data_IF_948570348204
#
_entry.id   IF_948570348204
#
_cell.length_a   1.000
_cell.length_b   1.000
_cell.length_c   1.000
_cell.angle_alpha   90.00
_cell.angle_beta   90.00
_cell.angle_gamma   90.00
#
_symmetry.space_group_name_H-M   'P 1'
#
loop_
_entity.id
_entity.type
_entity.pdbx_description
1 polymer ?
#
# COMPACT_ATOMS: atom_id res chain seq x y z
N UNK A 1 4.65 -7.96 6.20
CA UNK A 1 3.26 -8.26 5.08
C UNK A 1 3.15 -9.12 5.17
N UNK A 2 2.18 -10.27 5.35
CA UNK A 2 1.57 -10.90 6.54
C UNK A 2 1.40 -12.51 4.98
N UNK A 3 2.22 -13.86 5.85
CA UNK A 3 1.76 -15.07 4.91
C UNK A 3 1.90 -15.82 5.83
N UNK A 4 0.94 -16.19 6.49
CA UNK A 4 0.52 -17.54 7.06
C UNK A 4 -0.75 -17.19 7.98
N UNK A 5 -1.67 -17.54 7.38
CA UNK A 5 -3.04 -17.68 7.74
C UNK A 5 -3.23 -19.42 7.45
N UNK A 6 -3.14 -20.08 8.59
CA UNK A 6 -3.61 -21.15 8.47
C UNK A 6 -4.78 -21.80 8.78
N UNK A 7 -5.75 -22.06 7.40
CA UNK A 7 -6.92 -22.80 8.06
C UNK A 7 -6.96 -24.13 8.57
N UNK A 8 -7.35 -24.42 9.50
CA UNK A 8 -7.54 -25.64 10.07
C UNK A 8 -8.99 -26.31 9.89
N UNK A 9 -8.89 -27.47 9.53
CA UNK A 9 -10.28 -27.63 9.18
C UNK A 9 -10.65 -29.15 10.11
N UNK A 10 -11.83 -28.90 11.35
CA UNK A 10 -12.17 -30.16 12.15
C UNK A 10 -12.56 -31.04 11.12
N UNK A 11 -12.47 -32.29 11.29
CA UNK A 11 -13.28 -33.73 11.47
C UNK A 11 -14.40 -33.98 11.66
N UNK A 12 -14.77 -34.54 10.85
CA UNK A 12 -16.41 -35.14 10.94
C UNK A 12 -16.36 -36.46 11.88
N UNK A 13 -16.97 -36.19 12.79
CA UNK A 13 -17.85 -37.29 13.69
C UNK A 13 -19.05 -37.10 13.07
N UNK A 14 -19.61 -38.03 12.51
CA UNK A 14 -21.26 -38.22 12.29
C UNK A 14 -22.38 -38.43 13.51
N UNK A 15 -22.69 -37.47 13.93
CA UNK A 15 -23.40 -37.61 15.37
C UNK A 15 -24.66 -36.63 15.36
N UNK A 16 -25.72 -36.50 15.79
CA UNK A 16 -27.24 -35.56 15.63
C UNK A 16 -26.77 -34.67 16.45
N UNK A 17 -25.65 -33.18 15.82
CA UNK A 17 -26.31 -32.08 15.79
C UNK A 17 -26.06 -31.31 14.88
N UNK A 18 -26.29 -29.96 14.71
CA UNK A 18 -26.33 -29.21 13.73
C UNK A 18 -24.84 -28.67 14.03
N UNK A 19 -23.73 -29.47 13.71
CA UNK A 19 -22.29 -28.83 14.54
C UNK A 19 -22.32 -27.95 13.46
N UNK A 20 -21.44 -26.69 14.08
CA UNK A 20 -21.91 -25.67 13.32
C UNK A 20 -20.61 -25.80 12.52
N UNK A 21 -20.69 -25.56 11.22
CA UNK A 21 -19.73 -25.73 10.06
C UNK A 21 -18.62 -24.56 10.09
N UNK A 22 -17.43 -24.57 11.05
CA UNK A 22 -16.70 -23.61 11.25
C UNK A 22 -15.48 -23.58 10.32
N UNK A 23 -14.18 -22.64 9.94
CA UNK A 23 -13.25 -22.66 10.15
C UNK A 23 -12.35 -21.49 10.50
N UNK A 24 -11.38 -21.59 11.29
CA UNK A 24 -10.60 -21.17 12.53
C UNK A 24 -9.89 -20.29 11.69
N UNK A 25 -9.54 -19.15 11.73
CA UNK A 25 -8.42 -17.96 11.17
C UNK A 25 -7.63 -17.38 12.12
N UNK A 26 -6.46 -17.81 11.97
CA UNK A 26 -5.07 -17.08 12.77
C UNK A 26 -4.15 -16.13 11.98
N UNK A 27 -3.89 -15.25 12.18
CA UNK A 27 -2.84 -14.22 11.60
C UNK A 27 -2.19 -13.66 12.74
N UNK A 28 -0.94 -13.29 13.03
CA UNK A 28 0.14 -13.08 13.47
C UNK A 28 0.72 -11.66 13.06
N UNK A 29 1.04 -10.95 14.39
CA UNK A 29 1.73 -9.34 14.00
C UNK A 29 2.92 -9.65 13.70
N UNK A 30 3.84 -9.46 12.88
CA UNK A 30 5.35 -9.59 12.52
C UNK A 30 5.93 -8.49 13.39
N UNK A 31 5.36 -7.11 13.78
CA UNK A 31 6.55 -5.79 13.86
C UNK A 31 6.38 -5.40 15.16
N UNK A 32 5.69 -6.57 15.92
CA UNK A 32 6.42 -5.77 17.50
C UNK A 32 5.28 -4.92 17.48
N UNK A 33 4.12 -4.44 16.96
CA UNK A 33 2.92 -2.95 17.20
C UNK A 33 2.05 -3.49 17.50
N UNK A 34 1.31 -2.52 18.35
CA UNK A 34 0.12 -2.59 18.18
C UNK A 34 -0.66 -2.27 16.88
N UNK A 35 -2.00 -3.11 16.83
CA UNK A 35 -2.31 -2.61 15.51
C UNK A 35 -4.17 -2.33 16.08
N UNK A 36 -5.23 -1.46 15.60
CA UNK A 36 -6.33 -1.22 15.59
C UNK A 36 -6.95 -1.65 14.57
N UNK A 37 -7.91 -2.56 14.25
CA UNK A 37 -8.81 -2.49 13.31
C UNK A 37 -8.40 -3.17 12.06
N UNK A 38 -7.14 -3.29 12.17
CA UNK A 38 -6.35 -3.63 11.05
C UNK A 38 -6.94 -4.61 10.36
N UNK A 39 -6.86 -4.34 8.49
CA UNK A 39 -7.46 -5.07 7.65
C UNK A 39 -6.71 -6.35 7.19
N UNK A 40 -7.52 -7.79 6.66
CA UNK A 40 -7.44 -8.69 6.98
C UNK A 40 -7.92 -8.90 5.79
N UNK A 41 -7.41 -10.09 4.92
CA UNK A 41 -7.63 -9.97 3.58
C UNK A 41 -7.51 -11.90 3.31
N UNK A 42 -8.35 -12.69 3.19
CA UNK A 42 -8.25 -14.26 3.53
C UNK A 42 -8.74 -14.85 2.12
N UNK A 43 -8.11 -15.69 0.97
CA UNK A 43 -9.16 -16.57 0.49
C UNK A 43 -9.17 -17.80 1.18
N UNK A 44 -10.33 -18.39 1.46
CA UNK A 44 -10.35 -19.65 2.00
C UNK A 44 -11.47 -20.60 0.91
N UNK A 45 -10.80 -21.59 0.47
CA UNK A 45 -11.20 -22.55 -0.20
C UNK A 45 -12.23 -23.56 0.95
N UNK A 46 -13.37 -24.25 -0.42
CA UNK A 46 -14.25 -24.91 -0.21
C UNK A 46 -14.23 -26.05 -0.54
N UNK A 47 -14.38 -27.26 -0.42
CA UNK A 47 -14.95 -28.51 -1.05
C UNK A 47 -16.05 -28.56 -1.60
N UNK A 48 -16.25 -28.79 -2.75
CA UNK A 48 -17.70 -28.96 -3.37
C UNK A 48 -18.62 -29.55 -2.59
N UNK A 49 -20.11 -28.88 -2.91
CA UNK A 49 -21.02 -29.06 -1.97
C UNK A 49 -21.09 -28.09 -0.29
N UNK A 50 -19.77 -27.82 0.21
CA UNK A 50 -19.64 -27.77 1.10
C UNK A 50 -20.09 -26.31 2.05
N UNK A 51 -20.02 -25.31 0.93
CA UNK A 51 -20.44 -24.20 0.77
C UNK A 51 -21.37 -23.37 -0.66
N UNK A 52 -22.66 -23.93 0.08
CA UNK A 52 -23.49 -23.67 -0.88
C UNK A 52 -23.94 -22.06 -1.91
N UNK A 53 -24.27 -22.05 -3.04
CA UNK A 53 -24.41 -20.95 -3.54
C UNK A 53 -24.98 -20.05 -3.12
N UNK A 54 -24.61 -18.68 -2.94
CA UNK A 54 -25.46 -17.81 -1.78
C UNK A 54 -25.77 -18.39 -0.44
N UNK A 55 -24.97 -19.13 -0.10
CA UNK A 55 -25.13 -19.12 1.56
C UNK A 55 -24.21 -17.78 1.98
N UNK A 56 -24.61 -17.53 3.37
CA UNK A 56 -24.05 -16.66 4.14
C UNK A 56 -23.38 -16.98 4.64
N UNK A 57 -22.11 -16.23 5.38
CA UNK A 57 -21.12 -16.59 6.47
C UNK A 57 -20.81 -15.85 7.23
N UNK A 58 -20.43 -15.77 8.44
CA UNK A 58 -19.81 -14.55 9.22
C UNK A 58 -18.63 -14.66 9.72
N UNK A 59 -18.55 -14.21 10.79
CA UNK A 59 -16.76 -13.55 11.27
C UNK A 59 -17.13 -13.71 12.75
N UNK A 60 -16.77 -14.38 13.39
CA UNK A 60 -16.36 -13.71 14.72
C UNK A 60 -15.11 -13.66 15.42
N UNK A 61 -14.81 -12.79 16.16
CA UNK A 61 -13.87 -13.08 17.10
C UNK A 61 -13.29 -14.07 18.22
N UNK A 62 -12.57 -14.36 19.01
CA UNK A 62 -11.44 -15.08 19.60
C UNK A 62 -13.17 -14.93 21.14
N UNK A 63 -13.77 -14.19 21.38
CA UNK A 63 -15.05 -14.25 22.25
C UNK A 63 -16.00 -14.57 21.73
N UNK A 64 -15.69 -15.26 20.34
CA UNK A 64 -17.21 -15.46 20.07
C UNK A 64 -17.94 -14.45 19.41
N UNK A 65 -17.64 -12.88 18.93
CA UNK A 65 -18.58 -11.69 19.30
C UNK A 65 -18.63 -11.21 17.63
N UNK A 66 -19.95 -11.30 16.54
CA UNK A 66 -19.93 -11.17 15.24
C UNK A 66 -18.99 -9.94 15.30
N UNK A 67 -18.30 -9.94 13.87
CA UNK A 67 -17.80 -8.81 13.30
C UNK A 67 -18.32 -8.66 12.01
N UNK A 68 -17.91 -7.44 11.78
CA UNK A 68 -18.22 -6.75 10.16
C UNK A 68 -17.29 -7.84 9.19
N UNK A 69 -18.42 -8.35 8.10
CA UNK A 69 -17.14 -9.11 7.24
C UNK A 69 -17.54 -8.46 5.71
N UNK A 70 -16.95 -8.48 4.85
CA UNK A 70 -17.03 -8.30 2.90
C UNK A 70 -16.69 -9.45 2.66
N UNK A 71 -17.55 -9.84 1.50
CA UNK A 71 -16.89 -11.30 0.97
C UNK A 71 -17.27 -11.35 -0.61
N UNK A 72 -16.29 -11.96 -1.45
CA UNK A 72 -16.46 -12.17 -3.10
C UNK A 72 -16.05 -13.13 -3.41
N UNK A 73 -16.80 -14.08 -4.17
CA UNK A 73 -16.61 -15.33 -4.40
C UNK A 73 -15.71 -14.88 -5.40
N UNK A 74 -14.70 -15.35 -5.26
CA UNK A 74 -13.98 -15.57 -6.47
C UNK A 74 -13.78 -17.12 -7.55
N UNK A 75 -13.94 -18.32 -7.27
CA UNK A 75 -14.31 -19.55 -7.89
C UNK A 75 -15.13 -20.22 -7.27
N UNK A 76 -15.95 -20.76 -8.24
CA UNK A 76 -17.14 -21.72 -7.98
C UNK A 76 -16.99 -22.81 -8.62
N UNK A 77 -17.32 -24.24 -8.16
CA UNK A 77 -17.57 -25.39 -8.63
C UNK A 77 -18.63 -25.48 -9.34
N UNK A 78 -17.96 -26.86 -10.48
CA UNK A 78 -19.19 -27.07 -12.04
C UNK A 78 -20.88 -27.46 -10.94
N UNK A 79 -20.90 -27.60 -9.62
CA UNK A 79 -22.27 -27.65 -8.96
C UNK A 79 -23.42 -26.31 -8.60
N UNK A 80 -22.20 -25.23 -9.04
CA UNK A 80 -22.47 -23.84 -8.49
C UNK A 80 -21.88 -23.56 -6.53
N UNK A 81 -21.56 -24.14 -6.46
CA UNK A 81 -20.90 -23.90 -4.65
C UNK A 81 -19.72 -23.88 -4.45
N UNK A 82 -19.40 -22.69 -3.59
CA UNK A 82 -18.22 -21.49 -3.65
C UNK A 82 -17.12 -22.52 -3.37
N UNK A 83 -15.82 -22.40 -4.55
CA UNK A 83 -14.56 -22.91 -4.15
C UNK A 83 -13.61 -22.47 -3.32
N UNK A 84 -13.67 -20.87 -4.00
CA UNK A 84 -12.60 -20.16 -3.23
C UNK A 84 -13.80 -18.91 -2.86
N UNK A 85 -13.73 -18.61 -1.73
CA UNK A 85 -13.92 -17.23 -0.72
C UNK A 85 -13.04 -16.37 -0.53
N UNK A 86 -13.17 -15.19 -1.02
CA UNK A 86 -12.35 -13.79 -0.40
C UNK A 86 -12.89 -13.45 0.61
N UNK A 87 -12.81 -13.39 1.93
CA UNK A 87 -12.52 -12.42 3.01
C UNK A 87 -11.92 -11.27 3.72
N UNK A 88 -12.54 -10.38 4.03
CA UNK A 88 -11.97 -8.98 4.16
C UNK A 88 -12.85 -8.28 5.61
N UNK A 89 -11.82 -8.72 6.59
CA UNK A 89 -12.30 -8.01 7.92
C UNK A 89 -11.19 -7.41 8.19
N UNK A 90 -11.45 -6.92 9.97
CA UNK A 90 -10.41 -6.28 10.51
C UNK A 90 -10.28 -6.89 12.00
N UNK A 91 -8.85 -6.61 12.46
CA UNK A 91 -8.52 -7.54 13.55
C UNK A 91 -7.87 -6.88 14.35
N UNK A 92 -8.10 -6.98 15.81
CA UNK A 92 -6.75 -5.98 16.30
C UNK A 92 -4.91 -6.73 17.09
N UNK A 93 -4.25 -6.57 16.95
CA UNK A 93 -3.21 -7.08 17.30
C UNK A 93 -2.75 -6.33 18.50
N UNK A 94 -1.99 -7.02 19.57
CA UNK A 94 -1.34 -6.96 20.55
C UNK A 94 0.39 -7.00 19.30
N UNK A 95 1.63 -6.26 20.19
CA UNK A 95 2.95 -6.68 19.50
C UNK A 95 3.18 -8.23 19.87
N UNK A 96 3.59 -8.91 18.40
CA UNK A 96 3.67 -10.14 18.71
C UNK A 96 2.77 -11.13 18.52
N UNK A 97 1.65 -10.28 19.19
CA UNK A 97 0.45 -11.29 19.03
C UNK A 97 -0.38 -11.91 18.42
N UNK A 98 -1.25 -12.87 18.04
CA UNK A 98 -1.93 -13.33 17.26
C UNK A 98 -3.70 -12.97 17.17
N UNK A 99 -4.26 -12.78 15.95
CA UNK A 99 -5.68 -12.50 16.17
C UNK A 99 -6.25 -13.69 15.43
N UNK A 100 -6.90 -14.19 16.33
CA UNK A 100 -7.71 -15.57 16.35
C UNK A 100 -9.30 -15.09 16.05
N UNK A 101 -9.97 -15.59 14.54
CA UNK A 101 -11.01 -15.75 13.93
C UNK A 101 -12.21 -16.81 13.76
N UNK A 102 -13.29 -17.00 13.98
CA UNK A 102 -14.20 -17.89 13.40
C UNK A 102 -14.55 -17.88 12.51
N UNK A 103 -14.61 -18.01 11.01
CA UNK A 103 -15.61 -18.57 9.79
C UNK A 103 -16.57 -19.22 10.38
N UNK A 104 -17.76 -18.87 10.19
CA UNK A 104 -19.05 -19.79 10.64
C UNK A 104 -19.91 -19.39 9.59
N UNK A 105 -20.52 -20.93 8.64
CA UNK A 105 -21.13 -20.79 7.50
C UNK A 105 -22.83 -20.83 8.30
N UNK A 106 -23.51 -20.16 7.00
CA UNK A 106 -24.87 -20.01 7.30
C UNK A 106 -25.01 -18.92 8.64
N UNK A 107 -23.99 -18.34 9.09
CA UNK A 107 -23.97 -17.01 9.76
C UNK A 107 -24.12 -15.80 9.25
N UNK A 108 -24.88 -14.84 10.04
CA UNK A 108 -24.83 -13.43 9.79
C UNK A 108 -23.97 -12.29 10.66
N UNK A 109 -22.97 -11.36 9.61
CA UNK A 109 -22.18 -10.80 10.15
C UNK A 109 -23.22 -9.35 10.38
N UNK A 110 -22.81 -8.67 11.19
CA UNK A 110 -22.94 -7.40 11.59
C UNK A 110 -22.54 -6.22 9.73
N UNK A 111 -23.19 -5.26 9.70
CA UNK A 111 -22.96 -4.14 8.90
C UNK A 111 -21.98 -3.44 9.83
N UNK A 112 -20.68 -2.97 8.76
CA UNK A 112 -19.35 -1.99 9.20
C UNK A 112 -20.42 -0.58 9.90
N UNK A 113 -20.12 -0.27 11.05
CA UNK A 113 -20.71 0.91 11.91
C UNK A 113 -20.22 2.14 10.51
N UNK A 114 -21.34 2.88 11.00
CA UNK A 114 -20.48 4.27 10.32
C UNK A 114 -19.14 4.62 11.43
N UNK A 115 -18.68 5.66 10.26
CA UNK A 115 -17.45 6.15 10.34
C UNK A 115 -16.57 5.12 10.30
N UNK A 116 -16.73 3.68 10.28
CA UNK A 116 -15.35 2.45 10.06
C UNK A 116 -15.92 1.90 8.90
N UNK A 117 -16.16 2.39 7.96
CA UNK A 117 -17.04 2.07 7.09
C UNK A 117 -16.70 2.69 5.74
N UNK A 118 -16.34 2.24 4.67
CA UNK A 118 -16.44 3.07 3.06
C UNK A 118 -17.74 3.30 2.58
N UNK A 119 -18.07 4.67 2.09
CA UNK A 119 -18.97 5.20 1.41
C UNK A 119 -18.52 5.94 0.13
N UNK A 120 -18.85 5.91 -0.97
CA UNK A 120 -18.51 6.21 -1.79
C UNK A 120 -19.50 7.19 -2.89
N UNK A 121 -19.27 7.98 -3.83
CA UNK A 121 -20.08 8.86 -4.18
C UNK A 121 -19.44 9.44 -5.64
N UNK A 122 -20.58 9.38 -7.00
CA UNK A 122 -19.82 9.77 -7.96
C UNK A 122 -20.48 10.85 -8.34
N UNK A 123 -19.44 12.22 -8.65
CA UNK A 123 -19.27 13.08 -9.07
C UNK A 123 -18.60 13.89 -10.15
N UNK A 124 -19.32 13.26 -11.77
CA UNK A 124 -19.16 13.63 -12.82
C UNK A 124 -17.40 12.71 -12.99
N UNK A 125 -16.70 13.06 -13.03
CA UNK A 125 -15.54 12.05 -13.72
C UNK A 125 -14.69 11.58 -12.29
N UNK A 126 -14.90 12.37 -11.22
CA UNK A 126 -14.78 11.74 -9.97
C UNK A 126 -15.01 10.55 -8.88
N UNK A 127 -14.39 9.80 -8.38
CA UNK A 127 -15.56 9.35 -7.95
C UNK A 127 -14.75 9.85 -6.14
N UNK A 128 -15.86 9.72 -5.17
CA UNK A 128 -15.47 10.31 -4.12
C UNK A 128 -15.35 8.90 -2.98
N UNK A 129 -14.21 8.94 -2.40
CA UNK A 129 -14.22 8.19 -1.42
C UNK A 129 -14.35 8.53 -0.08
N UNK A 130 -14.81 8.26 0.84
CA UNK A 130 -14.42 8.43 2.58
C UNK A 130 -14.48 7.25 3.34
N UNK A 131 -13.85 6.95 4.03
CA UNK A 131 -13.08 5.45 4.48
C UNK A 131 -13.58 5.93 6.33
N UNK A 132 -13.81 6.90 6.63
CA UNK A 132 -14.17 7.46 7.96
C UNK A 132 -13.33 8.31 8.70
N UNK A 133 -11.92 8.22 7.96
CA UNK A 133 -10.58 8.81 8.84
C UNK A 133 -10.01 9.62 7.14
N UNK A 134 -10.60 9.12 6.33
CA UNK A 134 -10.21 10.03 5.28
C UNK A 134 -10.99 10.71 4.21
N UNK A 135 -10.41 11.46 3.14
CA UNK A 135 -11.79 11.95 1.95
C UNK A 135 -10.71 11.56 1.19
N UNK A 136 -11.17 10.97 0.35
CA UNK A 136 -10.30 10.74 -1.13
C UNK A 136 -10.96 11.21 -2.54
N UNK A 137 -10.53 11.70 -3.44
CA UNK A 137 -10.69 12.30 -4.91
C UNK A 137 -10.11 10.91 -5.61
N UNK A 138 -10.72 10.34 -6.38
CA UNK A 138 -10.59 9.93 -7.60
C UNK A 138 -10.78 10.10 -8.70
N UNK A 139 -9.83 10.79 -9.77
CA UNK A 139 -9.82 10.87 -10.94
C UNK A 139 -10.48 9.11 -11.89
N UNK A 140 -11.71 9.30 -12.85
CA UNK A 140 -11.81 7.63 -13.36
C UNK A 140 -11.37 7.93 -15.18
N UNK A 141 -11.13 9.39 -15.79
CA UNK A 141 -10.79 9.18 -17.17
C UNK A 141 -9.47 8.96 -17.27
N UNK A 142 -8.53 9.73 -15.96
CA UNK A 142 -6.85 9.88 -16.15
C UNK A 142 -6.27 8.67 -14.96
N UNK A 143 -5.09 8.14 -15.47
CA UNK A 143 -4.98 7.53 -14.11
C UNK A 143 -4.05 8.78 -13.02
N UNK A 144 -4.97 9.12 -12.28
CA UNK A 144 -4.78 10.08 -11.51
C UNK A 144 -5.13 9.63 -9.83
N UNK A 145 -4.87 8.61 -9.26
CA UNK A 145 -5.11 8.63 -8.40
C UNK A 145 -5.54 9.54 -6.82
N UNK A 146 -5.79 9.56 -5.95
CA UNK A 146 -5.70 10.74 -5.43
C UNK A 146 -5.47 12.18 -5.77
N UNK A 147 -6.55 12.48 -6.23
CA UNK A 147 -6.48 13.36 -7.21
C UNK A 147 -6.58 14.80 -5.76
N UNK A 148 -7.30 14.60 -4.72
CA UNK A 148 -7.28 15.12 -3.64
C UNK A 148 -7.44 13.96 -2.33
N UNK A 149 -6.90 14.51 -1.33
CA UNK A 149 -6.97 14.04 -0.20
C UNK A 149 -7.37 15.27 1.31
N UNK A 150 -8.10 14.55 2.13
CA UNK A 150 -8.48 15.01 3.46
C UNK A 150 -8.72 14.04 4.45
N UNK A 151 -7.51 14.53 5.29
CA UNK A 151 -7.96 14.07 6.67
C UNK A 151 -8.17 15.08 7.81
N UNK A 152 -9.22 14.65 8.49
CA UNK A 152 -10.00 15.19 9.49
C UNK A 152 -10.37 16.72 8.76
N UNK A 153 -11.06 16.78 7.73
CA UNK A 153 -11.26 17.97 6.99
C UNK A 153 -10.78 19.09 6.57
N UNK A 154 -9.05 18.48 6.67
CA UNK A 154 -7.72 19.36 6.20
C UNK A 154 -7.16 18.75 4.78
N UNK A 155 -6.99 19.62 4.35
CA UNK A 155 -6.60 19.49 2.43
C UNK A 155 -5.39 18.69 3.08
N UNK A 156 -4.88 17.53 2.49
CA UNK A 156 -3.58 17.35 2.89
C UNK A 156 -2.64 17.01 1.76
N UNK A 157 -3.60 17.08 0.42
CA UNK A 157 -3.15 16.72 -0.93
C UNK A 157 -3.74 17.48 -1.96
N UNK A 158 -3.52 18.28 -3.20
CA UNK A 158 -3.90 18.29 -4.45
C UNK A 158 -3.27 18.14 -5.49
N UNK A 159 -3.61 17.72 -6.41
CA UNK A 159 -2.91 17.46 -7.91
C UNK A 159 -2.77 16.15 -8.43
N UNK A 160 -3.04 15.24 -7.38
CA UNK A 160 -3.23 13.82 -7.94
C UNK A 160 -1.59 12.98 -7.54
N UNK A 161 -1.74 11.75 -7.48
CA UNK A 161 -0.30 11.03 -7.92
C UNK A 161 -0.13 10.88 -8.95
N UNK A 162 0.98 11.14 -9.73
CA UNK A 162 1.42 10.86 -11.03
C UNK A 162 2.29 9.79 -11.18
N UNK A 163 2.33 8.60 -12.08
CA UNK A 163 3.57 7.50 -12.03
C UNK A 163 4.01 7.93 -13.44
N UNK A 164 5.37 7.79 -13.81
CA UNK A 164 5.81 7.72 -14.93
C UNK A 164 7.30 6.83 -15.14
N UNK A 165 7.26 7.06 -16.26
CA UNK A 165 9.07 6.23 -17.23
C UNK A 165 9.44 7.19 -17.62
N UNK A 166 10.94 7.95 -17.53
CA UNK A 166 12.38 8.19 -17.89
C UNK A 166 12.90 6.96 -19.20
N UNK A 167 12.75 7.60 -20.22
CA UNK A 167 13.88 6.86 -21.24
C UNK A 167 15.51 7.57 -20.91
N UNK A 168 16.13 6.73 -21.43
CA UNK A 168 17.80 7.23 -21.64
C UNK A 168 17.66 8.25 -22.11
N UNK A 169 16.83 8.96 -22.81
CA UNK A 169 17.85 10.41 -23.64
C UNK A 169 16.92 11.58 -22.61
N UNK A 170 16.17 11.21 -21.66
CA UNK A 170 15.78 12.13 -20.57
C UNK A 170 13.90 12.45 -21.00
N UNK A 171 13.57 11.80 -21.77
CA UNK A 171 11.96 11.74 -22.42
C UNK A 171 11.09 11.05 -21.10
N UNK A 172 9.98 11.94 -20.66
CA UNK A 172 9.33 11.59 -20.07
C UNK A 172 7.68 10.93 -20.75
N UNK A 173 7.37 10.08 -19.97
CA UNK A 173 6.63 9.19 -20.21
C UNK A 173 5.45 8.94 -18.94
N UNK A 174 4.19 9.77 -18.95
CA UNK A 174 3.34 9.85 -17.83
C UNK A 174 1.90 9.05 -17.99
N UNK A 175 1.54 8.04 -16.98
CA UNK A 175 0.83 7.76 -16.55
C UNK A 175 -0.49 8.90 -16.49
N UNK A 176 -0.88 9.79 -16.32
CA UNK A 176 -1.84 10.79 -16.29
C UNK A 176 -2.04 11.26 -17.55
N UNK A 177 -0.65 11.59 -18.87
CA UNK A 177 -1.30 11.93 -19.84
C UNK A 177 -1.83 10.85 -21.04
N UNK A 178 -2.20 9.69 -20.25
CA UNK A 178 -2.86 8.59 -21.44
C UNK A 178 -4.62 9.04 -20.81
N UNK A 179 -5.05 9.53 -22.10
CA UNK A 179 -6.14 9.88 -22.28
C UNK A 179 -7.26 9.30 -22.52
N UNK A 180 -6.37 7.69 -22.52
CA UNK A 180 -7.54 6.04 -22.68
C UNK A 180 -7.10 5.47 -21.40
N UNK A 181 -7.11 5.58 -20.58
CA UNK A 181 -6.58 5.13 -19.48
C UNK A 181 -8.29 4.62 -19.10
N UNK A 182 -8.30 3.01 -18.54
CA UNK A 182 -9.43 2.70 -18.33
C UNK A 182 -9.37 2.70 -16.75
N UNK A 183 -10.61 2.97 -16.38
CA UNK A 183 -11.01 2.81 -14.80
C UNK A 183 -11.70 1.90 -14.09
N UNK A 184 -11.90 1.08 -13.36
CA UNK A 184 -12.40 -0.09 -12.80
C UNK A 184 -12.59 0.09 -11.21
N UNK A 185 -13.59 -0.41 -10.63
CA UNK A 185 -13.18 -0.54 -9.35
C UNK A 185 -13.66 -2.39 -9.10
N UNK A 186 -12.41 -2.86 -8.79
CA UNK A 186 -12.16 -4.37 -8.89
C UNK A 186 -12.67 -4.75 -7.56
N UNK A 187 -13.14 -4.26 -6.48
CA UNK A 187 -13.58 -4.36 -5.15
C UNK A 187 -14.24 -3.42 -4.29
N UNK A 188 -15.37 -3.02 -4.54
CA UNK A 188 -16.64 -1.99 -3.83
C UNK A 188 -17.39 -2.59 -2.03
N UNK A 189 -16.33 -2.47 -1.44
CA UNK A 189 -17.36 -3.01 -0.06
C UNK A 189 -16.98 -2.10 1.13
N UNK A 190 -18.12 -1.95 2.46
CA UNK A 190 -17.89 -1.29 3.08
C UNK A 190 -16.37 -1.38 4.04
N UNK A 191 -15.32 -2.49 3.83
CA UNK A 191 -14.51 -2.91 4.55
C UNK A 191 -13.26 -2.47 3.76
N UNK A 192 -13.10 -2.26 2.61
CA UNK A 192 -12.20 -2.47 1.67
C UNK A 192 -12.93 -1.98 0.10
N UNK A 193 -12.24 -0.88 -0.67
CA UNK A 193 -11.97 -0.74 -1.47
C UNK A 193 -10.97 -1.11 -2.68
N UNK A 194 -10.73 -1.39 -4.31
CA UNK A 194 -9.35 -1.32 -4.64
C UNK A 194 -10.07 -0.92 -6.29
N UNK A 195 -9.76 0.47 -5.94
CA UNK A 195 -9.70 0.88 -7.87
C UNK A 195 -8.58 0.99 -8.09
N UNK A 196 -8.82 0.97 -9.85
CA UNK A 196 -7.69 0.20 -10.78
C UNK A 196 -7.87 1.40 -11.83
N UNK A 197 -6.33 1.31 -12.16
CA UNK A 197 -6.06 1.77 -13.40
C UNK A 197 -5.37 1.42 -14.43
N UNK A 198 -5.69 1.21 -15.91
CA UNK A 198 -4.92 0.33 -16.43
C UNK A 198 -4.87 1.31 -18.06
N UNK A 199 -3.70 1.54 -18.30
CA UNK A 199 -3.40 2.57 -19.66
C UNK A 199 -1.81 1.92 -20.33
N UNK A 200 -1.58 3.38 -20.71
CA UNK A 200 -0.20 3.21 -21.30
C UNK A 200 0.78 4.99 -21.12
N UNK A 201 1.91 4.72 -20.43
CA UNK A 201 2.48 5.81 -19.99
C UNK A 201 2.83 6.62 -21.38
N UNK A 202 2.74 7.66 -21.77
CA UNK A 202 2.10 8.65 -22.92
C UNK A 202 3.25 9.98 -22.10
N UNK A 203 3.78 10.50 -23.10
CA UNK A 203 4.54 11.93 -23.28
C UNK A 203 3.77 12.88 -24.00
N UNK A 204 3.87 14.34 -23.15
CA UNK A 204 3.04 15.03 -23.85
C UNK A 204 2.78 15.33 -25.28
N UNK A 205 3.68 14.49 -26.01
CA UNK A 205 3.19 14.59 -27.68
C UNK A 205 2.77 13.44 -28.01
N UNK A 206 2.34 12.51 -26.96
CA UNK A 206 1.26 11.42 -27.49
C UNK A 206 1.95 10.27 -27.43
N UNK A 207 3.51 9.96 -27.76
CA UNK A 207 4.29 8.97 -28.15
C UNK A 207 4.00 8.08 -26.52
N UNK A 208 3.78 6.85 -26.71
CA UNK A 208 3.63 5.82 -26.13
C UNK A 208 4.71 5.32 -25.70
N UNK A 209 4.49 4.41 -24.54
CA UNK A 209 6.14 3.46 -23.61
C UNK A 209 5.01 2.33 -23.01
N UNK A 210 5.76 2.07 -21.81
CA UNK A 210 5.33 0.97 -21.06
C UNK A 210 4.18 1.39 -21.17
N UNK A 211 3.32 -0.34 -20.89
CA UNK A 211 1.42 -0.15 -20.30
C UNK A 211 1.66 -0.03 -18.95
N UNK A 212 0.91 0.23 -18.59
CA UNK A 212 0.79 0.19 -16.71
C UNK A 212 -0.43 -0.48 -16.39
N UNK A 213 -0.65 -1.14 -15.06
CA UNK A 213 -1.76 -0.83 -14.13
C UNK A 213 -1.50 -0.27 -12.66
N UNK A 214 -2.15 0.41 -12.51
CA UNK A 214 -2.34 0.85 -11.27
C UNK A 214 -3.30 1.02 -10.01
N UNK A 215 -3.43 -0.05 -9.08
CA UNK A 215 -4.00 -0.34 -7.80
C UNK A 215 -3.74 0.44 -6.55
N UNK A 216 -5.37 1.34 -6.37
CA UNK A 216 -5.34 2.05 -4.96
C UNK A 216 -6.17 0.86 -3.98
N UNK A 217 -5.80 0.56 -2.82
CA UNK A 217 -6.90 -0.02 -2.03
C UNK A 217 -6.54 1.01 -0.72
N UNK A 218 -8.01 1.44 -0.57
CA UNK A 218 -8.65 2.10 0.56
C UNK A 218 -9.20 0.72 1.59
N UNK A 219 -8.87 1.01 3.37
CA UNK A 219 -9.49 0.53 3.96
C UNK A 219 -10.13 0.99 4.93
N UNK A 220 -11.21 0.42 5.33
CA UNK A 220 -12.38 1.05 6.15
C UNK A 220 -11.60 1.83 7.61
N UNK A 221 -11.32 3.09 7.98
CA UNK A 221 -11.17 3.52 9.32
C UNK A 221 -9.52 3.62 9.59
N UNK A 222 -8.81 3.14 8.48
CA UNK A 222 -7.62 3.34 7.69
C UNK A 222 -6.87 4.24 7.83
N UNK A 223 -5.99 5.41 8.50
CA UNK A 223 -5.35 6.35 7.37
C UNK A 223 -4.63 5.91 6.91
N UNK A 224 -4.57 4.92 6.12
CA UNK A 224 -2.96 4.54 5.23
C UNK A 224 -4.17 3.96 3.65
N UNK A 225 -3.30 4.16 2.56
CA UNK A 225 -3.55 3.90 1.18
C UNK A 225 -2.35 2.71 0.55
N UNK A 226 -3.00 1.78 0.26
CA UNK A 226 -1.75 0.75 -0.60
C UNK A 226 -1.91 1.15 -2.07
N UNK A 227 -0.66 1.52 -2.74
CA UNK A 227 -0.82 1.45 -4.29
C UNK A 227 -0.11 0.44 -4.68
N UNK A 228 -0.37 0.28 -5.81
CA UNK A 228 0.57 -1.22 -6.47
C UNK A 228 0.59 -1.32 -7.84
N UNK A 229 1.81 -0.53 -8.37
CA UNK A 229 2.21 0.07 -9.92
C UNK A 229 2.69 -0.68 -10.65
N UNK A 230 2.07 -1.84 -11.49
CA UNK A 230 2.73 -2.83 -12.66
C UNK A 230 3.05 -2.11 -13.91
N UNK A 231 4.32 -2.27 -14.40
CA UNK A 231 4.37 -2.10 -15.64
C UNK A 231 4.79 -3.09 -16.88
N UNK A 232 4.51 -3.01 -17.59
CA UNK A 232 4.67 -3.86 -18.91
C UNK A 232 5.69 -3.38 -19.51
N UNK A 233 7.04 -4.08 -19.94
CA UNK A 233 7.36 -3.43 -21.14
C UNK A 233 7.00 -4.66 -22.37
N UNK A 234 5.88 -4.20 -23.46
CA UNK A 234 5.02 -4.94 -24.97
C UNK A 234 5.69 -4.11 -26.22
N UNK A 235 6.82 -3.36 -26.19
CA UNK A 235 7.45 -2.52 -27.18
C UNK A 235 8.35 -3.63 -28.05
N UNK A 236 8.77 -3.46 -29.13
CA UNK A 236 9.40 -4.31 -29.95
C UNK A 236 10.26 -4.75 -29.73
N UNK A 237 11.03 -3.75 -29.10
CA UNK A 237 12.95 -4.36 -28.93
C UNK A 237 13.19 -5.40 -28.04
N UNK A 238 13.74 -6.45 -28.06
CA UNK A 238 14.38 -7.69 -26.99
C UNK A 238 14.63 -7.16 -25.90
N UNK A 239 15.29 -5.70 -25.14
CA UNK A 239 15.32 -5.06 -24.30
C UNK A 239 15.27 -3.12 -24.36
N UNK A 240 14.51 -2.74 -23.65
CA UNK A 240 14.02 -1.59 -22.94
C UNK A 240 14.48 -0.66 -22.27
N UNK A 241 15.84 -0.12 -22.54
CA UNK A 241 16.20 0.79 -21.50
C UNK A 241 15.46 2.12 -20.72
N UNK A 242 15.43 1.81 -19.58
CA UNK A 242 14.81 3.35 -18.70
C UNK A 242 15.99 3.73 -17.78
N UNK A 243 15.77 4.97 -17.63
CA UNK A 243 16.62 5.85 -16.84
C UNK A 243 16.07 5.81 -15.28
N UNK A 244 14.36 6.06 -15.42
CA UNK A 244 13.86 6.13 -14.23
C UNK A 244 12.37 5.65 -14.67
N UNK A 245 11.73 4.73 -13.55
CA UNK A 245 10.55 4.55 -12.91
C UNK A 245 9.98 5.22 -11.62
N UNK A 246 9.09 6.27 -11.56
CA UNK A 246 8.96 6.58 -10.28
C UNK A 246 7.50 7.16 -10.27
N UNK A 247 7.09 7.38 -9.06
CA UNK A 247 5.61 7.95 -8.59
C UNK A 247 5.93 9.01 -7.61
N UNK A 248 5.05 10.30 -7.70
CA UNK A 248 4.69 11.80 -7.10
C UNK A 248 3.98 11.55 -6.68
N UNK A 249 3.95 12.18 -5.49
CA UNK A 249 2.47 12.17 -4.40
C UNK A 249 2.80 13.60 -3.98
N UNK A 250 1.85 14.84 -4.26
CA UNK A 250 2.00 16.02 -4.14
C UNK A 250 1.68 16.44 -2.51
N UNK A 251 1.66 17.06 -2.06
CA UNK A 251 1.89 17.45 -0.64
C UNK A 251 1.14 19.02 -0.54
N UNK A 252 0.52 19.24 0.69
CA UNK A 252 0.23 20.45 1.51
C UNK A 252 0.20 20.36 2.43
N UNK A 253 1.46 20.60 3.62
CA UNK A 253 1.00 20.46 5.05
C UNK A 253 1.83 21.52 4.92
N UNK A 254 1.37 22.10 6.14
CA UNK A 254 1.20 23.53 7.51
C UNK A 254 2.72 23.50 8.38
N UNK A 255 3.40 24.75 8.28
CA UNK A 255 4.40 25.17 9.01
C UNK A 255 5.47 24.36 8.56
N UNK A 256 7.04 24.68 9.20
CA UNK A 256 8.27 24.12 8.69
C UNK A 256 7.60 22.37 9.22
N UNK A 257 8.70 21.56 8.09
CA UNK A 257 7.84 20.14 7.82
C UNK A 257 9.88 19.87 8.62
N UNK A 258 9.36 19.20 9.60
CA UNK A 258 10.24 17.92 10.53
C UNK A 258 10.32 16.34 9.91
N UNK A 259 11.48 16.00 8.84
CA UNK A 259 11.78 14.76 8.08
C UNK A 259 11.78 14.11 8.83
N UNK A 260 11.45 12.31 8.76
CA UNK A 260 12.01 11.44 9.65
C UNK A 260 12.25 9.98 8.73
N UNK A 261 13.22 9.64 8.57
CA UNK A 261 13.79 8.42 7.73
C UNK A 261 13.94 7.07 8.37
N UNK A 262 13.63 6.52 7.65
CA UNK A 262 13.53 4.65 8.18
C UNK A 262 14.77 4.54 8.22
N UNK A 263 15.88 4.20 9.21
CA UNK A 263 16.99 3.93 9.13
C UNK A 263 17.44 2.46 9.15
N UNK A 264 18.60 1.91 10.02
CA UNK A 264 18.83 0.28 9.75
C UNK A 264 17.97 -0.40 10.01
N UNK A 265 17.60 -1.56 8.84
CA UNK A 265 16.81 -2.64 8.70
C UNK A 265 17.26 -3.79 10.34
N UNK A 266 17.16 -4.00 11.00
CA UNK A 266 17.16 -4.82 12.67
C UNK A 266 18.52 -4.54 13.05
N UNK A 267 18.78 -2.99 13.26
CA UNK A 267 19.48 -2.35 14.23
C UNK A 267 19.02 -2.85 15.59
N UNK A 268 20.32 -3.52 15.95
CA UNK A 268 20.16 -4.04 17.73
C UNK A 268 20.39 -2.76 18.99
N UNK A 269 21.41 -1.61 17.88
CA UNK A 269 22.09 -0.79 18.71
C UNK A 269 22.01 0.51 18.61
N UNK A 270 21.27 0.83 17.86
CA UNK A 270 21.18 1.96 16.91
C UNK A 270 20.06 2.73 16.95
N UNK A 271 19.02 4.36 17.21
CA UNK A 271 18.20 4.59 16.77
C UNK A 271 17.21 3.90 15.34
N UNK A 272 16.14 3.71 15.32
CA UNK A 272 15.58 2.94 14.46
C UNK A 272 15.00 3.76 13.32
N UNK A 273 15.72 5.43 13.46
CA UNK A 273 14.81 6.14 12.52
C UNK A 273 15.73 7.41 12.77
N UNK A 274 16.26 8.41 11.52
CA UNK A 274 16.93 9.15 11.47
C UNK A 274 15.92 10.81 10.98
N UNK A 275 16.23 11.76 11.79
CA UNK A 275 15.44 13.04 11.89
C UNK A 275 16.04 14.25 11.31
N UNK A 276 15.76 14.76 10.71
CA UNK A 276 16.28 16.01 9.98
C UNK A 276 15.17 17.28 9.52
N UNK A 277 16.02 18.29 9.08
CA UNK A 277 14.80 19.56 9.13
C UNK A 277 14.88 20.31 7.86
N UNK A 278 15.82 19.70 7.00
CA UNK A 278 16.02 19.84 5.58
C UNK A 278 15.34 18.87 4.90
N UNK A 279 14.62 18.90 3.28
CA UNK A 279 14.48 17.69 2.52
C UNK A 279 15.26 16.77 2.45
N UNK A 280 14.65 15.11 2.40
CA UNK A 280 15.55 14.08 2.39
C UNK A 280 15.24 13.21 1.36
N UNK A 281 15.82 12.52 1.31
CA UNK A 281 16.24 11.66 -0.16
C UNK A 281 16.91 10.25 0.62
N UNK A 282 16.28 8.99 0.51
CA UNK A 282 16.87 7.53 0.77
C UNK A 282 16.92 6.72 -0.39
N UNK A 283 17.86 6.42 -0.58
CA UNK A 283 18.21 5.43 -1.11
C UNK A 283 19.29 3.82 -0.81
N UNK A 284 18.25 2.92 -1.72
CA UNK A 284 19.34 1.29 -1.49
C UNK A 284 19.61 1.08 -2.59
N UNK A 285 20.72 0.98 -3.30
CA UNK A 285 21.36 1.17 -4.51
C UNK A 285 21.69 -0.04 -4.77
N UNK A 286 22.50 -0.62 -3.73
CA UNK A 286 22.61 -2.50 -3.25
C UNK A 286 22.50 -2.90 -2.09
N UNK A 287 22.98 -3.89 -1.97
CA UNK A 287 22.89 -5.10 -0.33
C UNK A 287 24.13 -4.28 0.44
N UNK A 288 23.34 -3.56 1.48
CA UNK A 288 24.44 -2.90 2.25
C UNK A 288 25.05 -1.50 1.93
N UNK A 289 24.00 -0.72 1.00
CA UNK A 289 24.38 0.11 0.13
C UNK A 289 23.14 1.17 0.61
N UNK A 290 22.88 1.36 1.40
CA UNK A 290 22.37 2.69 2.09
C UNK A 290 22.70 3.94 2.07
N UNK A 291 21.85 4.84 1.73
CA UNK A 291 22.64 6.43 2.10
C UNK A 291 21.11 7.42 2.33
N UNK A 292 21.17 8.08 3.29
CA UNK A 292 20.07 9.41 4.14
C UNK A 292 21.43 10.63 3.00
N UNK A 293 20.45 11.30 1.91
CA UNK A 293 21.06 12.45 1.43
C UNK A 293 19.92 13.68 2.21
N UNK A 294 20.86 14.82 2.37
CA UNK A 294 19.96 15.82 2.39
C UNK A 294 19.32 17.13 0.85
N UNK A 295 19.60 18.01 1.54
CA UNK A 295 19.05 19.08 0.23
C UNK A 295 20.71 19.61 -0.55
N UNK A 296 20.22 19.24 -1.71
CA UNK A 296 21.16 19.59 -2.71
C UNK A 296 22.42 18.35 -2.70
N UNK A 297 21.89 16.82 -2.47
CA UNK A 297 22.47 15.67 -2.31
C UNK A 297 23.21 15.59 -1.60
N UNK A 298 23.98 16.20 -0.33
CA UNK A 298 24.55 16.01 0.68
C UNK A 298 23.96 14.93 1.29
N UNK A 299 25.60 14.06 1.60
CA UNK A 299 25.33 12.88 2.34
C UNK A 299 24.67 13.16 3.65
N UNK A 300 24.06 12.52 4.49
CA UNK A 300 23.78 12.97 5.64
C UNK A 300 24.34 11.71 6.49
N UNK A 301 23.66 10.59 5.91
CA UNK A 301 24.38 9.09 6.63
C UNK A 301 24.30 8.62 5.19
N UNK A 302 25.60 8.16 5.20
CA UNK A 302 25.98 6.98 4.48
C UNK A 302 25.97 5.14 4.96
N UNK A 303 26.32 4.56 4.07
CA UNK A 303 26.67 3.22 4.20
C UNK A 303 27.95 2.71 5.45
N UNK A 304 27.87 2.52 6.26
CA UNK A 304 28.84 2.51 7.76
C UNK A 304 29.53 0.94 6.81
N UNK A 305 30.67 0.60 6.23
CA UNK A 305 31.59 -0.34 6.17
C UNK A 305 31.53 -1.61 7.13
N UNK A 306 31.96 -2.72 6.52
CA UNK A 306 32.00 -3.71 7.53
C UNK A 306 33.14 -3.74 8.50
N UNK A 307 33.69 -2.25 8.36
CA UNK A 307 34.94 -2.27 9.41
C UNK A 307 34.70 -1.65 10.89
N UNK A 308 33.42 -1.60 10.71
CA UNK A 308 32.44 -0.69 12.58
C UNK A 308 32.08 -2.00 13.06
N UNK A 309 31.91 -3.42 12.37
CA UNK A 309 31.63 -4.52 13.36
C UNK A 309 30.06 -4.77 13.20
N UNK A 310 29.29 -3.65 12.67
CA UNK A 310 27.82 -3.21 12.58
C UNK A 310 27.92 -4.09 10.82
N UNK A 311 26.70 -4.83 10.88
CA UNK A 311 26.14 -5.65 9.98
C UNK A 311 25.63 -4.95 8.98
N UNK A 312 25.14 -5.21 7.59
CA UNK A 312 24.84 -4.70 6.52
C UNK A 312 23.49 -3.71 6.64
N UNK A 313 23.89 -2.29 6.09
CA UNK A 313 23.48 -0.99 5.98
C UNK A 313 22.22 -1.88 5.09
N UNK A 314 20.99 -1.79 5.61
CA UNK A 314 20.10 -2.03 4.85
C UNK A 314 18.56 -1.07 5.28
N UNK A 315 18.28 -0.59 4.46
CA UNK A 315 17.39 0.50 4.56
C UNK A 315 15.74 0.00 5.08
N UNK A 316 15.15 0.71 6.31
CA UNK A 316 13.88 -0.09 6.74
C UNK A 316 12.92 0.60 5.56
N UNK A 317 12.75 1.41 4.64
CA UNK A 317 12.43 1.55 3.36
C UNK A 317 11.47 2.56 3.56
N UNK A 318 11.24 3.92 4.77
CA UNK A 318 10.41 4.75 4.85
C UNK A 318 11.29 6.10 4.78
N UNK A 319 10.17 7.31 4.43
CA UNK A 319 10.87 8.58 4.78
C UNK A 319 8.93 9.19 5.57
N UNK A 320 8.98 10.09 6.32
CA UNK A 320 8.14 10.91 6.61
C UNK A 320 7.98 12.58 6.46
N UNK A 321 7.52 13.29 6.56
CA UNK A 321 7.55 14.74 6.44
C UNK A 321 6.38 15.18 7.06
N UNK A 322 6.44 15.54 8.47
CA UNK A 322 5.48 16.41 9.59
C UNK A 322 5.24 18.04 9.49
N UNK A 323 4.57 18.28 9.55
CA UNK A 323 4.28 20.03 9.10
C UNK A 323 3.66 20.17 11.24
N UNK A 324 2.91 21.01 11.31
CA UNK A 324 2.30 21.37 12.35
C UNK A 324 1.10 21.10 12.63
N UNK A 325 0.41 20.43 11.70
CA UNK A 325 -1.09 20.02 11.77
C UNK A 325 -1.33 18.74 11.19
N UNK A 326 -0.48 18.33 10.17
CA UNK A 326 -0.67 17.06 9.17
C UNK A 326 0.57 16.93 8.74
N UNK A 327 0.55 15.35 8.74
CA UNK A 327 1.73 14.58 7.92
C UNK A 327 1.27 13.45 7.08
N UNK A 328 2.51 12.72 6.40
CA UNK A 328 2.28 11.94 5.50
C UNK A 328 3.87 11.11 6.07
N UNK A 329 3.26 9.88 5.39
CA UNK A 329 4.85 8.73 5.59
C UNK A 329 4.54 8.36 4.03
N UNK A 330 5.68 7.80 3.59
CA UNK A 330 5.49 7.07 2.08
C UNK A 330 6.94 5.74 2.63
N UNK A 331 6.08 4.77 2.34
CA UNK A 331 6.57 3.36 2.97
C UNK A 331 6.73 2.36 1.74
N UNK A 332 8.49 2.21 1.24
CA UNK A 332 8.20 0.99 -0.27
C UNK A 332 8.33 -0.49 0.57
N UNK A 333 7.10 -1.56 -0.03
CA UNK A 333 7.31 -2.61 0.26
C UNK A 333 8.55 -3.31 0.09
N UNK A 334 9.07 -4.36 0.71
CA UNK A 334 10.48 -4.90 0.26
C UNK A 334 11.19 -4.01 0.21
N UNK A 335 11.25 -2.61 0.36
CA UNK A 335 12.06 -1.57 -0.07
C UNK A 335 14.00 -2.09 -0.74
N UNK A 336 14.71 -2.80 0.31
CA UNK A 336 16.00 -3.05 0.19
C UNK A 336 15.84 -4.40 -0.35
N UNK A 337 15.23 -5.56 -0.27
CA UNK A 337 15.08 -6.58 -0.78
C UNK A 337 14.95 -6.30 -2.62
N UNK A 338 14.22 -5.38 -3.18
CA UNK A 338 14.23 -4.83 -4.42
C UNK A 338 14.96 -3.83 -4.96
N UNK A 339 15.93 -3.54 -4.29
CA UNK A 339 17.22 -2.85 -4.75
C UNK A 339 17.53 -2.54 -6.06
N UNK A 340 17.71 -1.91 -7.24
CA UNK A 340 18.09 -0.03 -6.77
C UNK A 340 16.14 0.05 -5.99
N UNK A 341 16.30 1.06 -5.52
CA UNK A 341 15.27 2.00 -5.17
C UNK A 341 15.75 3.07 -4.52
N UNK A 342 15.01 4.40 -4.49
CA UNK A 342 15.22 5.54 -3.72
C UNK A 342 13.51 6.02 -3.11
N UNK A 343 13.48 6.55 -2.18
CA UNK A 343 12.40 7.69 -1.66
C UNK A 343 12.79 8.84 -0.72
N UNK A 344 12.05 9.92 -1.70
CA UNK A 344 12.54 11.23 -0.73
C UNK A 344 11.17 11.87 -0.46
N UNK A 345 11.49 12.77 0.41
CA UNK A 345 10.09 14.12 0.96
C UNK A 345 10.66 15.11 0.57
N UNK A 346 9.89 16.26 0.03
CA UNK A 346 10.41 17.12 0.35
C UNK A 346 8.70 18.28 0.45
N UNK A 347 9.31 19.76 0.74
CA UNK A 347 8.04 20.39 1.15
C UNK A 347 6.38 20.68 0.25
N UNK A 348 7.06 20.05 -1.31
CA UNK A 348 5.58 19.74 -2.13
C UNK A 348 5.49 18.63 -2.40
N UNK A 349 6.07 17.36 -2.33
CA UNK A 349 5.44 16.02 -2.98
C UNK A 349 7.00 15.11 -1.95
N UNK A 350 6.54 14.06 -2.31
CA UNK A 350 7.11 12.89 -1.93
C UNK A 350 7.45 12.10 -3.14
N UNK A 351 8.11 11.77 -3.44
CA UNK A 351 8.83 10.51 -4.56
C UNK A 351 8.68 9.21 -4.22
N UNK A 352 8.67 7.89 -5.02
CA UNK A 352 9.19 6.61 -4.94
C UNK A 352 9.54 6.46 -5.93
N UNK A 353 10.89 6.33 -6.25
CA UNK A 353 11.86 5.47 -7.26
C UNK A 353 11.53 4.28 -7.46
N UNK A 354 10.75 3.83 -8.41
CA UNK A 354 10.83 2.25 -8.06
C UNK A 354 11.87 1.41 -9.23
N UNK A 355 12.26 2.49 -9.52
CA UNK A 355 13.86 2.02 -10.52
C UNK A 355 14.18 4.01 -10.66
N UNK A 356 15.09 3.70 -9.75
CA UNK A 356 15.90 5.38 -9.97
C UNK A 356 17.29 5.37 -10.96
N UNK A 357 17.40 6.81 -10.73
CA UNK A 357 18.26 7.16 -11.76
C UNK A 357 19.48 6.90 -10.96
N UNK A 358 20.84 6.44 -11.56
CA UNK A 358 21.71 6.15 -11.00
C UNK A 358 23.09 6.09 -12.37
N UNK A 359 22.90 7.40 -13.11
CA UNK A 359 23.43 7.53 -14.02
C UNK A 359 24.11 6.39 -15.29
N UNK A 360 23.50 5.21 -14.74
CA UNK A 360 23.28 3.68 -16.03
C UNK A 360 21.89 3.55 -16.18
N UNK A 361 21.29 3.42 -17.08
CA UNK A 361 19.98 2.78 -17.58
C UNK A 361 19.78 1.36 -17.26
N UNK A 362 18.26 0.88 -16.59
CA UNK A 362 17.98 0.20 -16.30
C UNK A 362 17.81 -0.73 -17.45
N UNK A 363 18.14 -1.89 -17.74
CA UNK A 363 17.40 -2.63 -18.65
C UNK A 363 16.11 -3.76 -18.53
N UNK A 364 15.04 -3.41 -19.48
CA UNK A 364 13.95 -4.36 -19.02
C UNK A 364 13.63 -4.91 -20.72
N UNK A 365 13.74 -6.35 -20.36
CA UNK A 365 13.36 -7.38 -21.31
C UNK A 365 11.67 -7.10 -22.14
N UNK A 366 11.86 -7.32 -22.95
CA UNK A 366 10.57 -7.37 -23.37
C UNK A 366 9.70 -8.86 -22.68
N UNK A 367 8.23 -8.51 -22.82
CA UNK A 367 7.45 -8.63 -22.04
C UNK A 367 7.85 -9.29 -20.56
N UNK A 368 8.72 -8.75 -20.26
CA UNK A 368 8.36 -8.38 -18.30
C UNK A 368 7.80 -7.32 -18.00
N UNK A 369 6.94 -8.18 -16.86
CA UNK A 369 6.38 -6.83 -15.93
C UNK A 369 7.01 -6.96 -14.88
N UNK A 370 6.74 -6.11 -13.62
CA UNK A 370 6.92 -5.52 -12.31
C UNK A 370 6.28 -5.18 -11.48
N UNK A 371 5.78 -5.66 -10.88
CA UNK A 371 4.86 -4.85 -9.62
C UNK A 371 5.84 -4.65 -8.54
N UNK A 372 5.59 -2.99 -8.33
CA UNK A 372 5.59 -2.25 -7.50
C UNK A 372 4.84 -2.05 -6.46
N UNK A 373 4.97 -1.96 -4.98
CA UNK A 373 3.85 -2.06 -3.91
C UNK A 373 4.73 -1.06 -2.82
N UNK A 374 3.91 0.43 -2.75
CA UNK A 374 3.93 1.17 -1.57
C UNK A 374 2.84 1.94 -1.03
N UNK A 375 3.00 2.48 0.15
CA UNK A 375 2.41 2.74 0.83
C UNK A 375 2.37 4.54 1.33
N UNK A 376 1.09 4.83 1.20
CA UNK A 376 0.93 6.51 1.98
C UNK A 376 0.13 5.96 3.51
N UNK A 377 0.82 6.71 4.74
CA UNK A 377 0.02 6.67 5.60
C UNK A 377 0.28 7.95 6.08
N UNK A 378 -1.30 8.55 6.52
CA UNK A 378 -1.40 9.96 6.77
C UNK A 378 -1.76 10.29 9.00
N UNK A 379 -1.09 11.33 8.98
CA UNK A 379 -1.25 11.02 10.27
C UNK A 379 -1.29 12.54 11.10
N UNK A 380 -1.92 13.06 12.34
CA UNK A 380 -1.51 14.26 13.00
C UNK A 380 -0.12 14.81 12.58
N UNK A 381 0.22 15.95 12.43
CA UNK A 381 1.23 16.80 12.18
C UNK A 381 2.07 16.50 14.18
N UNK A 382 3.79 16.46 14.12
CA UNK A 382 4.15 16.78 15.62
C UNK A 382 4.47 18.32 15.50
N UNK A 383 3.45 18.43 16.64
CA UNK A 383 4.00 20.12 17.42
C UNK A 383 5.19 19.90 17.04
N UNK A 384 6.24 20.74 16.60
CA UNK A 384 7.74 21.43 17.18
C UNK A 384 7.68 21.48 18.12
N UNK A 385 8.68 20.95 19.13
CA UNK A 385 10.00 21.22 20.20
C UNK A 385 10.46 22.37 19.17
N UNK A 386 9.95 23.98 19.59
CA UNK A 386 10.55 25.21 19.28
C UNK A 386 11.88 24.83 19.95
N UNK A 387 12.74 24.96 18.14
CA UNK A 387 14.30 25.02 18.95
C UNK A 387 14.65 25.96 19.41
N UNK A 388 15.28 25.54 20.81
CA UNK A 388 15.89 26.90 21.70
C UNK A 388 16.91 26.99 20.96
N UNK A 389 17.08 28.12 20.47
CA UNK A 389 17.99 29.26 19.76
C UNK A 389 18.83 29.46 21.02
N UNK A 390 19.72 28.66 21.63
CA UNK A 390 21.14 29.53 22.25
C UNK A 390 21.44 30.75 21.63
#
# INVERSE_FOLDING_TARGET
>A
MFSLLFASGCGQNAGTSRASRTVELTAMEPGGQDRRHFPLTVGVPFAKGVLAAGESVAITDEGGKPQPLQTRVLERHADGSTRWLLLDYQGDFTPFGANRSTLVLGGKSPEAPAGHRIQTAEQGTTLVVDNGVLKLELERKQCLPLARVWRAGKLVSSGGMDLWVTAPGGEKFSARDDTTSAFELEEAGPLRLVARWKGTHTSAGGKRHFDYLVRLAVYAGNPFVRVDHVFFNRLDPDVTEVKEVAARFPIQLEGPLQYTVGDLYRARLVSDSFKAFEPVRLEQYGLGDMRILGDGGKVLKGAVTAASGLGKTNSRGWVDASGASEGVLLAGKNFWQNYPKAISAGPEAFQCFLIPDRGRPFPVPRGMAKTHTFFLYFHAGKQGAVAQSD
#
